data_IF_362924019522
#
_entry.id   IF_362924019522
#
_cell.length_a   1.000
_cell.length_b   1.000
_cell.length_c   1.000
_cell.angle_alpha   90.00
_cell.angle_beta   90.00
_cell.angle_gamma   90.00
#
_symmetry.space_group_name_H-M   'P 1'
#
loop_
_entity.id
_entity.type
_entity.pdbx_description
1 polymer ?
#
# COMPACT_ATOMS: atom_id res chain seq x y z
N UNK A 1 -19.82 -1.27 -12.75
CA UNK A 1 -20.98 -2.53 -12.17
C UNK A 1 -21.85 -1.88 -11.35
N UNK A 2 -23.08 -1.81 -11.41
CA UNK A 2 -24.18 -1.98 -10.60
C UNK A 2 -24.05 -3.12 -9.32
N UNK A 3 -24.35 -2.55 -8.45
CA UNK A 3 -24.15 -3.22 -7.23
C UNK A 3 -25.58 -4.19 -7.23
N UNK A 4 -25.23 -6.11 -7.34
CA UNK A 4 -26.15 -6.66 -7.60
C UNK A 4 -26.07 -7.44 -5.89
N UNK A 5 -27.01 -7.07 -4.96
CA UNK A 5 -27.01 -7.06 -3.58
C UNK A 5 -26.29 -6.02 -2.72
N UNK A 6 -26.22 -6.84 -1.50
CA UNK A 6 -25.80 -6.16 -0.21
C UNK A 6 -24.12 -5.69 -0.11
N UNK A 7 -23.36 -6.02 -1.51
CA UNK A 7 -22.02 -6.12 -1.61
C UNK A 7 -21.61 -4.88 -2.23
N UNK A 8 -20.34 -4.59 -2.15
CA UNK A 8 -19.92 -3.77 -2.98
C UNK A 8 -18.24 -3.90 -3.51
N UNK A 9 -17.92 -3.53 -4.52
CA UNK A 9 -17.05 -4.22 -5.03
C UNK A 9 -16.00 -2.74 -4.85
N UNK A 10 -14.61 -2.46 -3.99
CA UNK A 10 -13.65 -1.80 -3.41
C UNK A 10 -13.92 -0.55 -5.04
N UNK A 11 -13.65 -0.94 -6.19
CA UNK A 11 -13.56 0.13 -7.40
C UNK A 11 -14.65 0.84 -7.25
N UNK A 12 -16.27 0.13 -6.93
CA UNK A 12 -17.19 0.79 -6.81
C UNK A 12 -17.09 1.97 -5.75
N UNK A 13 -17.46 1.57 -4.52
CA UNK A 13 -17.43 2.17 -3.70
C UNK A 13 -16.21 3.84 -3.75
N UNK A 14 -14.39 3.35 -4.33
CA UNK A 14 -13.82 4.49 -4.75
C UNK A 14 -14.36 5.53 -5.59
N UNK A 15 -15.24 5.03 -6.80
CA UNK A 15 -15.69 5.72 -7.81
C UNK A 15 -16.52 6.18 -7.33
N UNK A 16 -17.68 6.40 -6.05
CA UNK A 16 -18.87 6.76 -5.39
C UNK A 16 -18.04 7.84 -5.00
N UNK A 17 -17.11 7.46 -4.03
CA UNK A 17 -16.17 8.73 -3.51
C UNK A 17 -15.80 9.77 -3.92
N UNK A 18 -15.07 9.45 -5.31
CA UNK A 18 -14.44 10.61 -6.10
C UNK A 18 -15.71 11.27 -6.75
N UNK A 19 -16.78 10.71 -7.02
CA UNK A 19 -17.91 11.54 -7.43
C UNK A 19 -18.55 12.34 -6.08
N UNK A 20 -18.40 12.04 -5.21
CA UNK A 20 -18.41 12.93 -3.86
C UNK A 20 -19.82 12.52 -3.46
N UNK A 21 -20.10 11.22 -3.76
CA UNK A 21 -20.87 10.13 -3.00
C UNK A 21 -20.61 9.56 -2.06
N UNK A 22 -20.88 9.52 -0.69
CA UNK A 22 -20.51 8.56 0.27
C UNK A 22 -21.19 7.58 0.03
N UNK A 23 -20.77 6.17 0.14
CA UNK A 23 -21.56 4.65 -0.12
C UNK A 23 -21.86 4.62 1.33
N UNK A 24 -22.48 5.00 2.48
CA UNK A 24 -23.13 4.78 3.97
C UNK A 24 -23.74 3.14 4.00
N UNK A 25 -24.33 3.18 2.83
CA UNK A 25 -25.32 1.77 2.42
C UNK A 25 -24.43 0.24 2.64
N UNK A 26 -23.02 0.59 2.45
CA UNK A 26 -22.06 -0.61 2.38
C UNK A 26 -20.86 -0.02 3.56
N UNK A 27 -21.20 0.28 3.96
CA UNK A 27 -20.40 0.43 5.66
C UNK A 27 -20.72 0.02 6.96
N UNK A 28 -20.35 -0.12 7.37
CA UNK A 28 -20.59 -0.75 9.13
C UNK A 28 -21.22 0.85 9.85
N UNK A 29 -22.45 0.45 10.34
CA UNK A 29 -22.58 1.54 11.28
C UNK A 29 -22.20 2.33 12.24
N UNK A 30 -21.00 1.47 12.68
CA UNK A 30 -19.92 2.37 13.28
C UNK A 30 -18.77 2.84 12.71
N UNK A 31 -18.29 2.90 11.19
CA UNK A 31 -17.55 3.18 10.42
C UNK A 31 -18.16 4.53 9.84
N UNK A 32 -19.17 4.49 9.33
CA UNK A 32 -20.04 5.67 8.50
C UNK A 32 -19.96 6.76 9.09
N UNK A 33 -19.98 7.54 10.20
CA UNK A 33 -19.42 9.21 10.81
C UNK A 33 -18.11 8.66 10.80
N UNK A 34 -16.84 8.12 10.53
CA UNK A 34 -15.38 8.12 10.92
C UNK A 34 -15.20 8.03 9.08
N UNK A 35 -15.60 7.49 8.24
CA UNK A 35 -15.20 8.01 7.16
C UNK A 35 -15.76 9.39 6.49
N UNK A 36 -16.76 9.86 6.66
CA UNK A 36 -17.55 10.81 6.38
C UNK A 36 -16.46 12.13 6.39
N UNK A 37 -16.06 11.82 7.30
CA UNK A 37 -15.10 13.08 8.25
C UNK A 37 -13.55 12.92 7.89
N UNK A 38 -13.51 11.93 7.24
CA UNK A 38 -11.71 11.69 7.34
C UNK A 38 -11.31 11.80 5.45
N UNK A 39 -10.71 12.89 5.75
CA UNK A 39 -9.46 13.26 4.36
C UNK A 39 -9.32 11.70 3.35
N UNK A 40 -9.86 12.10 2.60
CA UNK A 40 -9.75 11.18 1.30
C UNK A 40 -9.07 11.13 0.47
N UNK A 41 -7.89 10.91 0.83
CA UNK A 41 -6.67 10.55 0.22
C UNK A 41 -6.32 10.26 -1.58
N UNK A 42 -6.94 10.25 -2.58
CA UNK A 42 -6.86 9.32 -3.82
C UNK A 42 -5.02 9.26 -4.24
N UNK A 43 -5.56 7.76 -4.75
CA UNK A 43 -3.81 6.78 -4.75
C UNK A 43 -3.07 7.97 -5.84
N UNK A 44 -3.65 9.02 -6.82
CA UNK A 44 -3.24 10.03 -7.80
C UNK A 44 -2.20 10.60 -7.01
N UNK A 45 -2.19 11.02 -5.82
CA UNK A 45 -1.58 12.36 -4.93
C UNK A 45 -0.35 11.77 -4.61
N UNK A 46 -0.30 10.54 -4.92
CA UNK A 46 1.47 10.15 -5.05
C UNK A 46 2.21 9.72 -6.02
N UNK A 47 1.65 10.22 -7.33
CA UNK A 47 1.50 10.09 -8.79
C UNK A 47 3.55 10.66 -9.08
N UNK A 48 3.37 12.32 -8.91
CA UNK A 48 4.65 12.66 -9.09
C UNK A 48 5.82 12.09 -8.86
N UNK A 49 5.63 11.39 -6.89
CA UNK A 49 6.33 10.83 -6.12
C UNK A 49 6.71 9.66 -6.61
N UNK A 50 5.91 8.85 -7.34
CA UNK A 50 6.11 7.37 -7.99
C UNK A 50 6.80 7.54 -9.25
N UNK A 51 6.90 8.49 -10.11
CA UNK A 51 7.52 8.33 -11.24
C UNK A 51 8.92 9.30 -11.21
N UNK A 52 8.84 10.19 -10.01
CA UNK A 52 10.35 10.56 -9.66
C UNK A 52 11.20 9.44 -9.02
N UNK A 53 10.85 8.60 -8.46
CA UNK A 53 11.56 7.51 -7.63
C UNK A 53 11.87 7.12 -8.95
N UNK A 54 10.81 6.10 -9.50
CA UNK A 54 11.05 5.26 -10.79
C UNK A 54 12.22 6.32 -11.44
N UNK A 55 12.33 7.33 -11.79
CA UNK A 55 13.55 7.91 -13.23
C UNK A 55 14.44 8.27 -12.38
N UNK A 56 14.43 7.81 -11.04
CA UNK A 56 16.21 7.75 -10.46
C UNK A 56 16.91 6.61 -10.03
N UNK A 57 15.89 5.81 -10.47
CA UNK A 57 16.30 4.60 -10.20
C UNK A 57 17.22 3.67 -11.36
N UNK A 58 18.20 2.82 -10.43
CA UNK A 58 19.08 2.02 -11.47
C UNK A 58 18.42 0.52 -12.15
N UNK A 59 18.28 0.28 -12.69
CA UNK A 59 17.68 -1.30 -13.18
C UNK A 59 18.42 -2.02 -12.11
N UNK A 60 19.51 -2.36 -11.81
CA UNK A 60 20.11 -3.38 -10.68
C UNK A 60 18.96 -2.86 -9.10
N UNK A 61 18.89 -1.11 -9.16
CA UNK A 61 18.16 -0.72 -8.08
C UNK A 61 16.63 -1.82 -7.77
N UNK A 62 15.78 -1.64 -9.13
CA UNK A 62 14.50 -1.86 -9.39
C UNK A 62 14.31 -3.33 -9.74
N UNK A 63 15.29 -4.15 -10.04
CA UNK A 63 15.44 -5.68 -10.42
C UNK A 63 15.57 -5.97 -8.59
N UNK A 64 15.99 -5.51 -7.53
CA UNK A 64 16.07 -5.69 -6.61
C UNK A 64 14.56 -5.78 -5.81
N UNK A 65 13.94 -4.95 -6.36
CA UNK A 65 12.43 -4.31 -5.63
C UNK A 65 11.36 -5.81 -5.53
N UNK A 66 10.80 -5.85 -4.49
CA UNK A 66 9.73 -6.84 -4.56
C UNK A 66 9.00 -7.12 -5.54
N UNK A 67 8.73 -8.49 -6.19
CA UNK A 67 7.67 -9.23 -7.43
C UNK A 67 8.15 -8.17 -8.73
N UNK A 68 9.23 -7.63 -8.91
CA UNK A 68 9.75 -7.48 -9.59
C UNK A 68 10.64 -8.47 -10.89
N UNK A 69 10.46 -9.10 -11.95
CA UNK A 69 11.18 -10.30 -12.12
C UNK A 69 11.63 -9.91 -13.97
N UNK A 70 12.48 -10.97 -14.56
CA UNK A 70 12.80 -10.91 -15.97
C UNK A 70 12.80 -9.79 -16.83
N UNK A 71 13.34 -8.66 -16.92
CA UNK A 71 13.36 -7.85 -17.68
C UNK A 71 12.45 -6.34 -17.21
N UNK A 72 11.53 -6.75 -16.58
CA UNK A 72 10.31 -5.80 -15.84
C UNK A 72 11.12 -4.43 -15.44
N UNK A 73 11.64 -4.72 -14.78
CA UNK A 73 12.95 -3.20 -14.57
C UNK A 73 13.35 -2.29 -15.60
N UNK A 74 13.61 -3.02 -17.26
CA UNK A 74 14.00 -2.42 -17.88
C UNK A 74 12.87 -1.61 -18.85
N UNK A 75 11.92 -2.48 -18.45
CA UNK A 75 10.24 -1.91 -19.23
C UNK A 75 9.53 -0.78 -18.44
N UNK A 76 9.63 -0.98 -17.17
CA UNK A 76 9.18 0.19 -15.89
C UNK A 76 10.36 1.52 -16.09
N UNK A 77 11.39 1.04 -16.59
CA UNK A 77 11.93 2.32 -16.44
C UNK A 77 11.84 3.28 -17.87
N UNK A 78 11.71 2.53 -18.60
CA UNK A 78 11.55 3.01 -19.86
C UNK A 78 9.91 3.86 -19.63
N UNK A 79 9.20 3.18 -19.14
CA UNK A 79 8.11 3.53 -19.41
C UNK A 79 7.98 4.79 -18.44
N UNK A 80 8.39 4.67 -17.42
CA UNK A 80 8.49 6.17 -16.22
C UNK A 80 8.84 7.29 -16.74
N UNK A 81 10.23 7.09 -18.37
CA UNK A 81 10.71 8.44 -17.97
C UNK A 81 10.10 9.34 -19.49
N UNK A 82 8.89 8.18 -20.06
CA UNK A 82 7.39 8.42 -21.28
C UNK A 82 6.14 8.92 -20.70
N UNK A 83 5.90 8.46 -19.80
CA UNK A 83 4.43 8.62 -18.63
C UNK A 83 4.77 9.95 -18.29
N UNK A 84 3.79 10.42 -17.98
CA UNK A 84 3.33 12.08 -17.54
C UNK A 84 2.53 11.86 -16.24
N UNK A 85 1.97 10.12 -16.01
CA UNK A 85 0.89 10.13 -15.23
C UNK A 85 0.83 8.56 -14.77
N UNK A 86 0.61 8.24 -13.88
CA UNK A 86 0.52 6.82 -12.73
C UNK A 86 -0.40 5.85 -13.90
N UNK A 87 -1.77 6.38 -14.34
CA UNK A 87 -2.46 6.01 -15.43
C UNK A 87 -1.35 5.46 -16.79
N UNK A 88 -0.52 6.42 -17.77
CA UNK A 88 0.45 6.63 -19.02
C UNK A 88 1.02 5.18 -18.18
N UNK A 89 1.80 5.57 -16.99
CA UNK A 89 2.75 4.42 -17.06
C UNK A 89 2.41 2.66 -17.00
N UNK A 90 1.07 2.97 -16.04
CA UNK A 90 0.59 1.41 -15.68
C UNK A 90 -0.12 0.68 -17.81
N UNK A 91 -0.69 1.85 -17.99
CA UNK A 91 -1.01 1.35 -19.53
C UNK A 91 0.84 1.04 -20.43
N UNK A 92 1.76 1.56 -20.17
CA UNK A 92 3.10 1.37 -20.71
C UNK A 92 3.82 0.06 -20.68
N UNK A 93 3.11 0.05 -19.19
CA UNK A 93 3.77 -1.50 -18.46
C UNK A 93 3.01 -2.58 -18.82
N UNK A 94 2.04 -2.30 -18.75
CA UNK A 94 0.73 -3.21 -18.64
C UNK A 94 0.59 -4.42 -19.25
N UNK A 95 0.40 -5.54 -19.37
CA UNK A 95 0.23 -6.60 -20.19
C UNK A 95 -0.50 -8.00 -19.07
N UNK A 96 -0.98 -8.81 -20.58
CA UNK A 96 -1.68 -10.51 -19.80
C UNK A 96 -0.79 -10.73 -18.61
N UNK A 97 0.45 -11.20 -18.59
CA UNK A 97 1.49 -11.55 -17.41
C UNK A 97 1.36 -10.41 -16.50
N UNK A 98 0.97 -8.77 -16.35
CA UNK A 98 1.34 -8.48 -15.63
C UNK A 98 0.45 -7.30 -15.67
N UNK A 99 -0.21 -7.57 -14.60
CA UNK A 99 -1.75 -6.86 -14.39
C UNK A 99 -1.72 -5.57 -13.51
N UNK A 100 -2.81 -4.58 -13.86
CA UNK A 100 -2.38 -3.46 -13.21
C UNK A 100 -2.22 -3.40 -11.84
N UNK A 101 -3.02 -4.00 -10.90
CA UNK A 101 -2.77 -4.52 -9.44
C UNK A 101 -1.53 -4.81 -8.90
N UNK A 102 -0.96 -5.52 -10.11
CA UNK A 102 0.89 -6.09 -9.46
C UNK A 102 1.67 -4.68 -9.91
N UNK A 103 1.34 -4.12 -10.39
CA UNK A 103 2.37 -3.31 -11.05
C UNK A 103 2.19 -1.86 -10.34
N UNK A 104 0.71 -1.64 -9.80
CA UNK A 104 1.00 -0.98 -8.64
C UNK A 104 1.41 -1.10 -7.24
N UNK A 105 1.50 -2.50 -7.03
CA UNK A 105 1.98 -3.03 -6.04
C UNK A 105 3.76 -2.62 -5.91
N UNK A 106 4.49 -2.72 -7.26
CA UNK A 106 5.46 -3.20 -7.69
C UNK A 106 6.41 -1.41 -7.52
N UNK A 107 4.96 -0.67 -7.94
CA UNK A 107 5.59 0.99 -7.81
C UNK A 107 5.54 1.82 -6.32
N UNK A 108 4.71 0.97 -5.47
CA UNK A 108 4.47 1.49 -4.32
C UNK A 108 5.45 0.71 -2.96
N UNK A 109 6.13 -0.61 -3.83
CA UNK A 109 7.48 -1.54 -2.94
C UNK A 109 8.55 -0.86 -3.37
N UNK A 110 8.85 0.04 -5.01
CA UNK A 110 9.88 0.66 -5.22
C UNK A 110 10.01 1.66 -4.21
N UNK A 111 8.86 2.82 -4.01
CA UNK A 111 8.67 4.18 -3.44
C UNK A 111 9.12 3.68 -1.47
N UNK A 112 9.24 2.91 -1.71
CA UNK A 112 9.08 2.61 0.07
C UNK A 112 10.24 1.26 0.18
N UNK A 113 11.35 1.64 -1.12
CA UNK A 113 12.23 0.32 -0.99
C UNK A 113 12.11 -0.97 -0.84
N UNK A 114 11.37 -1.60 -0.59
CA UNK A 114 10.63 -3.34 -0.04
C UNK A 114 11.51 -4.30 -1.02
N UNK A 115 12.25 -4.68 -0.59
CA UNK A 115 12.84 -5.81 -1.28
C UNK A 115 12.07 -7.26 -1.99
N UNK A 116 12.42 -7.98 -2.45
CA UNK A 116 11.91 -9.18 -2.38
C UNK A 116 11.85 -10.09 -1.37
N UNK A 117 13.45 -10.31 -0.90
CA UNK A 117 13.72 -10.60 0.58
C UNK A 117 13.08 -10.48 1.51
N UNK A 118 12.59 -9.22 2.04
CA UNK A 118 12.03 -8.50 3.13
C UNK A 118 10.88 -8.85 2.96
N UNK A 119 10.35 -9.09 1.93
CA UNK A 119 8.61 -9.32 1.44
C UNK A 119 8.22 -10.75 1.66
N UNK A 120 9.11 -11.73 1.22
CA UNK A 120 9.31 -13.25 1.73
C UNK A 120 10.10 -13.27 3.16
N UNK A 121 10.54 -12.68 4.02
CA UNK A 121 11.23 -12.63 5.57
C UNK A 121 9.84 -13.00 6.28
N UNK A 122 10.37 -13.44 7.30
CA UNK A 122 9.29 -12.82 8.58
C UNK A 122 9.11 -11.34 9.35
N UNK A 123 8.06 -11.39 9.44
CA UNK A 123 7.63 -9.63 10.32
C UNK A 123 9.04 -9.56 11.08
N UNK A 124 9.29 -8.56 11.30
CA UNK A 124 10.28 -7.91 12.27
C UNK A 124 9.43 -8.02 13.45
N UNK A 125 8.23 -7.27 13.83
CA UNK A 125 7.11 -6.85 14.77
C UNK A 125 6.01 -7.13 14.02
N UNK A 126 4.47 -7.32 15.34
CA UNK A 126 3.18 -7.24 14.65
C UNK A 126 2.90 -6.16 15.92
N UNK A 127 2.01 -5.01 15.19
CA UNK A 127 1.52 -3.86 15.26
C UNK A 127 0.15 -4.28 15.83
N UNK A 128 -0.10 -3.98 17.30
CA UNK A 128 -2.15 -3.96 17.56
C UNK A 128 -2.64 -2.42 17.30
N UNK A 129 -3.47 -3.01 16.52
CA UNK A 129 -4.25 -2.06 16.12
C UNK A 129 -5.76 -1.93 16.99
N UNK A 130 -5.89 -2.88 17.41
CA UNK A 130 -7.32 -2.82 18.02
C UNK A 130 -7.06 -4.03 18.68
N UNK A 131 -7.91 -4.29 20.26
CA UNK A 131 -8.30 -5.78 20.63
C UNK A 131 -9.68 -5.87 21.08
N UNK A 132 -10.19 -6.97 22.06
CA UNK A 132 -11.02 -6.96 22.82
C UNK A 132 -10.72 -7.71 23.71
N UNK A 133 -12.01 -7.67 24.69
CA UNK A 133 -11.28 -8.53 26.19
C UNK A 133 -10.30 -9.89 25.40
N UNK A 134 -10.94 -11.10 25.15
CA UNK A 134 -10.42 -12.02 24.90
C UNK A 134 -8.91 -11.92 24.01
N UNK A 135 -8.87 -10.77 23.13
CA UNK A 135 -7.65 -10.51 22.83
C UNK A 135 -6.61 -10.55 23.67
N UNK A 136 -6.46 -9.79 25.08
CA UNK A 136 -5.29 -9.83 25.74
C UNK A 136 -5.16 -11.03 26.28
N UNK A 137 -6.16 -11.89 26.77
CA UNK A 137 -6.32 -13.38 27.11
C UNK A 137 -4.74 -14.11 25.71
N UNK A 138 -5.01 -13.93 24.65
CA UNK A 138 -4.52 -14.85 23.52
C UNK A 138 -3.33 -13.98 23.90
N UNK A 139 -2.93 -12.20 23.75
CA UNK A 139 -1.72 -12.13 24.06
C UNK A 139 -0.90 -12.44 25.14
N UNK A 140 -1.90 -12.53 26.21
CA UNK A 140 -1.11 -13.29 27.44
C UNK A 140 -0.80 -14.61 27.26
N UNK A 141 -1.45 -15.56 26.27
CA UNK A 141 -1.56 -16.70 25.98
C UNK A 141 0.41 -16.96 25.17
N UNK A 142 0.21 -15.90 24.34
CA UNK A 142 1.36 -16.25 22.97
C UNK A 142 2.91 -16.15 23.86
N UNK A 143 3.47 -17.22 22.84
CA UNK A 143 4.58 -17.26 23.47
C UNK A 143 5.61 -16.02 22.65
N UNK A 144 6.30 -15.47 24.03
CA UNK A 144 7.08 -14.52 23.72
C UNK A 144 8.55 -14.41 22.95
N UNK A 145 8.33 -15.80 22.11
CA UNK A 145 9.52 -16.13 20.82
C UNK A 145 9.85 -15.37 19.61
N UNK A 146 10.63 -14.76 20.39
CA UNK A 146 11.20 -13.48 18.62
C UNK A 146 10.68 -12.38 18.21
N UNK A 147 9.24 -12.08 17.89
CA UNK A 147 8.72 -11.29 17.53
C UNK A 147 8.14 -10.16 18.01
N UNK A 148 8.74 -8.81 18.41
CA UNK A 148 8.03 -8.00 19.41
C UNK A 148 6.55 -7.96 18.85
N UNK A 149 5.83 -7.56 19.85
CA UNK A 149 3.89 -7.15 20.07
C UNK A 149 4.17 -5.88 20.59
N UNK A 150 3.55 -4.94 19.93
CA UNK A 150 3.44 -3.91 19.72
C UNK A 150 2.22 -2.70 19.58
N UNK A 151 0.91 -1.86 20.75
CA UNK A 151 0.63 -0.99 20.25
C UNK A 151 1.00 0.03 20.04
N UNK A 152 2.90 0.44 20.22
CA UNK A 152 3.53 1.33 20.01
C UNK A 152 4.76 1.10 19.58
N UNK A 153 4.66 1.26 18.16
CA UNK A 153 5.92 1.37 17.20
C UNK A 153 7.04 2.01 17.47
N UNK A 154 6.68 3.23 18.26
CA UNK A 154 7.96 3.92 18.53
C UNK A 154 9.32 3.53 19.45
N UNK A 155 8.69 2.68 19.95
CA UNK A 155 9.41 1.63 21.11
C UNK A 155 10.77 1.01 20.39
N UNK A 156 10.41 0.95 19.08
CA UNK A 156 11.51 -0.28 17.74
C UNK A 156 11.72 0.47 16.89
N UNK A 157 12.04 1.79 17.04
CA UNK A 157 12.34 2.59 15.68
C UNK A 157 13.54 2.40 15.28
N UNK A 158 14.36 1.21 15.49
CA UNK A 158 15.82 0.41 15.15
C UNK A 158 15.28 -0.75 14.52
N UNK A 159 14.03 -0.84 13.81
CA UNK A 159 13.52 -1.76 13.12
C UNK A 159 13.27 -1.35 11.93
N UNK A 160 13.88 -2.10 10.55
CA UNK A 160 13.39 -1.58 9.24
C UNK A 160 12.11 -1.42 8.85
N UNK A 161 10.93 -2.34 9.28
CA UNK A 161 10.05 -2.20 9.17
C UNK A 161 9.16 -1.11 9.75
N UNK A 162 9.50 -0.64 11.33
CA UNK A 162 8.79 0.25 11.71
C UNK A 162 9.28 1.75 10.58
N UNK A 163 10.60 1.85 10.69
CA UNK A 163 11.08 2.73 9.93
C UNK A 163 10.48 3.29 8.71
N UNK A 164 9.48 1.96 7.84
CA UNK A 164 9.21 2.08 6.68
C UNK A 164 7.46 2.41 6.67
N UNK A 165 6.91 1.65 7.81
CA UNK A 165 5.58 2.08 8.20
C UNK A 165 5.67 3.94 8.26
N UNK A 166 6.63 4.48 9.37
CA UNK A 166 6.69 5.90 9.36
C UNK A 166 6.27 6.63 8.35
N UNK A 167 7.61 6.37 6.87
CA UNK A 167 7.68 7.01 5.51
C UNK A 167 6.34 6.27 4.91
N UNK A 168 6.06 5.78 4.81
CA UNK A 168 4.54 5.45 4.21
C UNK A 168 3.45 6.28 4.88
N UNK A 169 3.25 6.49 6.03
CA UNK A 169 2.76 7.70 6.88
C UNK A 169 2.83 8.43 6.38
N UNK A 170 4.17 8.95 6.23
CA UNK A 170 4.49 10.46 5.62
C UNK A 170 4.04 10.94 4.72
N UNK A 171 4.50 10.02 3.51
CA UNK A 171 4.61 9.67 2.23
C UNK A 171 2.77 9.40 1.95
N UNK A 172 1.95 9.18 3.18
CA UNK A 172 -0.04 9.13 2.35
C UNK A 172 -0.34 10.90 2.78
N UNK A 173 0.14 10.98 4.22
CA UNK A 173 0.19 12.87 4.22
C UNK A 173 0.57 13.77 2.95
N UNK A 174 1.29 13.38 1.85
CA UNK A 174 1.57 13.83 0.75
C UNK A 174 0.93 13.52 -0.42
N UNK A 175 -0.07 12.76 -0.43
CA UNK A 175 -1.18 12.65 -0.97
C UNK A 175 -2.16 13.02 -0.89
N UNK A 176 -2.68 13.61 0.27
CA UNK A 176 -3.58 14.07 1.07
C UNK A 176 -3.54 15.56 0.90
#
# INVERSE_FOLDING_TARGET
QTPQGEYASATLLRNQLRQGSFPARYLPPSAGPLYQNAPHCPADGLEQVVLWKLRTMTPAQLAAIAQVGEGLEHRILRAARKAASLEQLLALCGSKRYTNARLRRIFYCALLDISQEEQTGRPEYLRILGMGAKGREILSAMPQKGIPVTASPAKFQDLTQVRRDALAADLWGLGC
#
